data_IF_642449440292
#
_entry.id   IF_642449440292
#
_cell.length_a   1.000
_cell.length_b   1.000
_cell.length_c   1.000
_cell.angle_alpha   90.00
_cell.angle_beta   90.00
_cell.angle_gamma   90.00
#
_symmetry.space_group_name_H-M   'P 1'
#
loop_
_entity.id
_entity.type
_entity.pdbx_description
1 polymer ?
#
# COMPACT_ATOMS: atom_id res chain seq x y z
N UNK A 1 20.36 -34.10 36.07
CA UNK A 1 19.14 -33.27 35.95
C UNK A 1 20.18 -32.19 35.57
N UNK A 2 20.22 -31.17 34.28
CA UNK A 2 20.92 -30.39 33.51
C UNK A 2 19.87 -29.44 33.52
N UNK A 3 19.71 -28.37 34.44
CA UNK A 3 19.11 -27.18 34.51
C UNK A 3 19.40 -26.76 32.91
N UNK A 4 18.71 -26.81 32.01
CA UNK A 4 18.69 -26.52 30.74
C UNK A 4 18.76 -24.26 31.01
N UNK A 5 19.56 -23.90 30.95
CA UNK A 5 19.63 -22.61 31.22
C UNK A 5 19.11 -21.27 29.41
N UNK A 6 18.09 -21.47 30.02
CA UNK A 6 17.26 -20.92 28.77
C UNK A 6 17.85 -19.13 28.78
N UNK A 7 18.88 -18.98 27.42
CA UNK A 7 19.52 -17.48 27.68
C UNK A 7 18.68 -16.42 27.46
N UNK A 8 18.47 -15.57 28.20
CA UNK A 8 17.49 -14.43 27.95
C UNK A 8 17.46 -13.42 26.56
N UNK A 9 16.61 -13.59 26.12
CA UNK A 9 16.24 -13.32 24.70
C UNK A 9 16.45 -11.84 25.40
N UNK A 10 17.39 -11.43 24.38
CA UNK A 10 17.88 -9.65 24.28
C UNK A 10 16.36 -8.87 24.10
N UNK A 11 16.24 -8.21 25.13
CA UNK A 11 15.22 -6.72 24.75
C UNK A 11 15.17 -6.07 23.92
N UNK A 12 14.39 -6.43 23.05
CA UNK A 12 14.13 -5.65 21.59
C UNK A 12 14.71 -4.17 21.50
N UNK A 13 15.24 -3.64 22.41
CA UNK A 13 15.88 -1.77 22.37
C UNK A 13 17.30 -2.31 22.13
N UNK A 14 17.73 -3.33 23.24
CA UNK A 14 19.64 -4.31 22.92
C UNK A 14 19.81 -4.35 21.86
N UNK A 15 18.66 -5.21 20.80
CA UNK A 15 19.02 -6.16 19.88
C UNK A 15 18.93 -5.11 18.58
N UNK A 16 17.85 -4.20 18.44
CA UNK A 16 17.95 -2.42 17.77
C UNK A 16 19.41 -1.93 18.10
N UNK A 17 19.52 -1.70 18.50
CA UNK A 17 21.03 -0.55 19.41
C UNK A 17 22.32 -1.12 18.76
N UNK A 18 22.53 -2.83 19.18
CA UNK A 18 23.82 -3.08 18.28
C UNK A 18 23.64 -3.42 16.96
N UNK A 19 22.31 -3.48 16.42
CA UNK A 19 21.85 -3.50 14.96
C UNK A 19 22.36 -2.33 13.88
N UNK A 20 21.76 -1.24 15.15
CA UNK A 20 22.14 0.18 14.56
C UNK A 20 24.28 0.02 14.26
N UNK A 21 24.84 0.02 15.68
CA UNK A 21 25.93 0.01 15.01
C UNK A 21 26.84 -0.82 14.57
N UNK A 22 26.33 -1.79 14.03
CA UNK A 22 27.23 -2.88 13.18
C UNK A 22 26.51 -1.87 11.79
N UNK A 23 25.68 -1.61 11.50
CA UNK A 23 25.37 -1.16 10.30
C UNK A 23 26.19 0.24 9.96
N UNK A 24 26.19 0.95 11.32
CA UNK A 24 27.20 2.50 10.80
C UNK A 24 28.65 2.48 10.92
N UNK A 25 28.68 0.92 11.33
CA UNK A 25 30.58 0.68 11.60
C UNK A 25 30.38 0.00 9.85
N UNK A 26 29.74 -0.58 9.23
CA UNK A 26 29.88 -1.05 8.04
C UNK A 26 29.54 0.12 7.31
N UNK A 27 28.53 0.98 7.33
CA UNK A 27 28.97 1.99 6.53
C UNK A 27 30.15 2.72 6.22
N UNK A 28 30.68 2.96 7.74
CA UNK A 28 31.75 3.64 7.44
C UNK A 28 32.98 2.61 7.10
N UNK A 29 33.27 1.64 7.12
CA UNK A 29 34.04 1.03 6.22
C UNK A 29 33.75 0.71 4.96
N UNK A 30 32.62 0.36 4.02
CA UNK A 30 32.60 0.95 3.17
C UNK A 30 33.01 2.54 2.25
N UNK A 31 32.87 3.29 3.22
CA UNK A 31 33.47 4.77 2.84
C UNK A 31 34.53 4.52 3.12
N UNK A 32 35.41 4.02 3.88
CA UNK A 32 36.89 4.12 4.14
C UNK A 32 37.73 3.23 2.91
N UNK A 33 36.81 1.88 3.02
CA UNK A 33 37.92 1.17 2.15
C UNK A 33 38.31 1.03 0.34
N UNK A 34 39.15 1.47 -0.37
CA UNK A 34 39.84 1.31 -1.43
C UNK A 34 38.78 0.36 -2.41
N UNK A 35 37.74 0.99 -3.26
CA UNK A 35 37.00 -0.03 -4.12
C UNK A 35 38.15 -1.16 -4.74
N UNK A 36 37.57 -2.28 -5.03
CA UNK A 36 38.36 -2.80 -6.20
C UNK A 36 38.11 -3.05 -7.36
N UNK A 37 39.17 -3.61 -8.31
CA UNK A 37 39.37 -3.52 -9.68
C UNK A 37 37.95 -3.29 -10.54
N UNK A 38 37.75 -2.29 -11.07
CA UNK A 38 36.41 -2.12 -12.09
C UNK A 38 35.62 -1.88 -11.24
N UNK A 39 35.68 -1.12 -9.79
CA UNK A 39 34.60 0.17 -9.22
C UNK A 39 34.54 1.01 -8.36
N UNK A 40 34.21 1.98 -9.13
CA UNK A 40 34.37 3.58 -8.88
C UNK A 40 34.71 3.57 -7.43
N UNK A 41 35.27 4.60 -6.54
CA UNK A 41 35.25 5.11 -5.05
C UNK A 41 33.96 5.49 -4.63
N UNK A 42 32.69 6.42 -5.78
CA UNK A 42 31.66 6.72 -5.32
C UNK A 42 30.31 5.44 -5.50
N UNK A 43 30.75 4.27 -6.40
CA UNK A 43 30.35 3.10 -6.79
C UNK A 43 30.44 2.54 -5.39
N UNK A 44 31.82 1.71 -4.86
CA UNK A 44 32.14 1.37 -3.34
C UNK A 44 30.71 2.41 -2.34
N UNK A 45 30.95 3.66 -2.22
CA UNK A 45 29.90 4.09 -1.08
C UNK A 45 28.44 3.67 -1.38
N UNK A 46 27.86 3.78 -2.42
CA UNK A 46 26.87 3.41 -3.03
C UNK A 46 26.20 2.29 -2.34
N UNK A 47 27.40 1.40 -2.73
CA UNK A 47 27.09 -0.49 -2.25
C UNK A 47 27.05 -0.35 -0.91
N UNK A 48 27.86 0.30 -0.51
CA UNK A 48 27.76 0.14 1.34
C UNK A 48 26.49 0.66 1.99
N UNK A 49 26.14 1.97 1.31
CA UNK A 49 24.93 2.91 1.64
C UNK A 49 23.39 1.51 1.39
N UNK A 50 23.39 0.66 0.37
CA UNK A 50 22.64 -0.12 -0.01
C UNK A 50 22.91 -1.23 0.84
N UNK A 51 23.82 -1.65 1.35
CA UNK A 51 23.90 -2.65 2.19
C UNK A 51 22.91 -2.97 3.48
N UNK A 52 24.17 -1.43 3.95
CA UNK A 52 23.98 -0.56 5.41
C UNK A 52 21.84 -0.62 5.26
N UNK A 53 21.63 -0.23 4.50
CA UNK A 53 20.28 0.18 4.53
C UNK A 53 19.32 -0.69 4.53
N UNK A 54 19.71 -1.49 3.54
CA UNK A 54 18.60 -3.17 3.60
C UNK A 54 18.86 -4.09 5.22
N UNK A 55 20.21 -3.86 5.34
CA UNK A 55 20.50 -4.49 6.89
C UNK A 55 19.58 -3.76 7.63
N UNK A 56 19.57 -2.43 8.12
CA UNK A 56 19.09 -1.66 8.45
C UNK A 56 17.15 -1.70 8.98
N UNK A 57 16.32 -1.88 7.23
CA UNK A 57 15.07 -1.93 7.24
C UNK A 57 15.00 -3.64 7.12
N UNK A 58 15.54 -4.53 7.46
CA UNK A 58 14.97 -5.93 7.93
C UNK A 58 15.20 -5.76 10.10
N UNK A 59 16.21 -5.56 10.41
CA UNK A 59 16.52 -5.56 11.62
C UNK A 59 15.76 -4.16 12.52
N UNK A 60 15.84 -3.27 11.89
CA UNK A 60 15.65 -2.38 12.47
C UNK A 60 13.77 -1.52 12.22
N UNK A 61 13.47 -1.13 11.25
CA UNK A 61 12.61 -1.14 10.87
C UNK A 61 12.89 0.04 9.48
N UNK A 62 11.62 0.49 9.07
CA UNK A 62 11.92 1.79 7.94
C UNK A 62 11.73 2.73 8.08
N UNK A 63 11.99 3.73 8.88
CA UNK A 63 11.73 4.84 9.69
C UNK A 63 12.61 5.73 9.65
N UNK A 64 13.73 5.93 10.47
CA UNK A 64 14.99 6.57 10.37
C UNK A 64 15.58 6.04 9.80
N UNK A 65 16.20 5.04 9.24
CA UNK A 65 17.03 4.08 8.18
C UNK A 65 16.87 4.72 6.99
N UNK A 66 15.50 5.21 6.63
CA UNK A 66 15.16 5.72 4.92
C UNK A 66 15.95 6.97 5.34
N UNK A 67 16.10 8.19 6.31
CA UNK A 67 16.51 9.07 6.77
C UNK A 67 18.32 9.04 6.45
N UNK A 68 18.51 8.08 7.16
CA UNK A 68 20.29 7.94 6.72
C UNK A 68 20.79 7.65 5.69
N UNK A 69 19.58 6.61 5.12
CA UNK A 69 19.83 6.21 3.21
C UNK A 69 20.01 8.03 2.59
N UNK A 70 19.31 8.44 3.02
CA UNK A 70 19.36 9.79 2.16
C UNK A 70 20.56 10.70 2.48
N UNK A 71 20.81 10.57 3.66
CA UNK A 71 22.16 11.52 4.47
C UNK A 71 23.42 10.95 3.62
N UNK A 72 23.25 9.68 3.84
CA UNK A 72 24.83 8.71 3.03
C UNK A 72 24.69 8.75 1.82
N UNK A 73 23.74 8.88 0.80
CA UNK A 73 23.90 9.36 -0.78
C UNK A 73 24.53 10.65 -1.23
N UNK A 74 23.97 11.22 -0.31
CA UNK A 74 24.21 12.97 -0.25
C UNK A 74 25.60 12.92 -0.10
N UNK A 75 26.27 12.66 0.89
CA UNK A 75 27.54 12.26 1.34
C UNK A 75 28.63 12.10 0.28
N UNK A 76 27.72 10.93 -0.32
CA UNK A 76 28.72 10.54 -2.05
C UNK A 76 29.06 11.81 -3.09
N UNK A 77 30.45 12.00 -3.35
CA UNK A 77 30.75 13.28 -3.96
C UNK A 77 29.99 13.73 -5.08
N UNK A 78 29.49 12.43 -6.33
CA UNK A 78 29.50 12.80 -7.37
C UNK A 78 27.62 12.83 -7.52
N UNK A 79 26.61 12.69 -6.24
CA UNK A 79 25.88 12.77 -5.80
C UNK A 79 25.13 14.46 -5.22
N UNK A 80 25.78 14.13 -3.82
CA UNK A 80 25.82 15.67 -3.33
C UNK A 80 24.09 15.16 -2.84
N UNK A 81 23.91 16.68 -1.96
CA UNK A 81 22.57 17.00 -1.22
C UNK A 81 21.66 16.78 -2.52
N UNK A 82 21.55 17.97 -3.33
CA UNK A 82 20.75 18.10 -4.40
C UNK A 82 20.36 17.06 -4.92
N UNK A 83 21.20 16.75 -5.74
CA UNK A 83 21.10 15.48 -6.41
C UNK A 83 19.54 14.25 -5.90
N UNK A 84 20.43 13.68 -4.39
CA UNK A 84 19.76 12.99 -3.90
C UNK A 84 18.32 13.47 -3.71
N UNK A 85 18.17 15.21 -3.11
CA UNK A 85 16.66 15.62 -3.06
C UNK A 85 15.91 15.44 -3.91
N UNK A 86 16.56 15.53 -5.11
CA UNK A 86 16.04 15.95 -6.95
C UNK A 86 15.29 14.59 -7.42
N UNK A 87 16.09 13.32 -6.59
CA UNK A 87 15.92 11.68 -7.12
C UNK A 87 15.07 11.08 -5.89
N UNK A 88 14.91 11.82 -4.88
CA UNK A 88 13.81 11.48 -3.93
C UNK A 88 12.39 12.11 -3.26
N UNK A 89 12.26 13.35 -3.43
CA UNK A 89 11.31 13.92 -2.78
C UNK A 89 11.25 15.20 -4.14
N UNK A 90 11.92 15.09 -4.82
CA UNK A 90 11.46 16.11 -6.24
C UNK A 90 11.22 14.63 -7.32
N UNK A 91 10.95 13.88 -6.79
CA UNK A 91 10.70 12.30 -8.12
C UNK A 91 9.22 12.43 -7.68
N UNK A 92 8.45 12.21 -9.24
CA UNK A 92 6.91 12.59 -9.44
C UNK A 92 6.40 11.18 -8.72
N UNK A 93 7.07 10.37 -8.21
CA UNK A 93 6.52 8.81 -7.65
C UNK A 93 6.45 9.37 -5.79
N UNK A 94 7.25 10.47 -5.36
CA UNK A 94 7.03 10.95 -4.43
C UNK A 94 5.08 11.47 -4.43
N UNK A 95 5.50 12.75 -5.19
CA UNK A 95 3.73 13.38 -4.93
C UNK A 95 2.99 12.49 -5.51
N UNK A 96 3.23 11.09 -6.20
CA UNK A 96 1.91 10.89 -6.32
C UNK A 96 1.64 9.96 -5.32
N UNK A 97 2.34 9.82 -4.37
CA UNK A 97 1.69 8.71 -3.04
C UNK A 97 1.48 9.54 -1.74
N UNK A 98 2.25 10.78 -2.00
CA UNK A 98 1.47 11.75 -1.41
C UNK A 98 0.02 12.12 -1.14
N UNK A 99 -0.16 12.44 -2.96
CA UNK A 99 -1.54 12.86 -2.79
C UNK A 99 -2.42 11.86 -2.63
N UNK A 100 -2.35 10.56 -3.19
CA UNK A 100 -2.85 9.93 -2.94
C UNK A 100 -3.47 9.51 -1.81
N UNK A 101 -2.20 9.15 -1.07
CA UNK A 101 -2.86 8.98 0.63
C UNK A 101 -3.57 9.83 1.41
N UNK A 102 -3.57 11.48 1.03
CA UNK A 102 -4.48 12.20 1.55
C UNK A 102 -5.58 12.12 0.95
N UNK A 103 -6.12 12.14 -0.39
CA UNK A 103 -7.07 11.79 -1.35
C UNK A 103 -7.52 10.28 -0.65
N UNK A 104 -6.91 9.71 -0.76
CA UNK A 104 -7.47 7.78 -0.15
C UNK A 104 -8.24 8.23 1.14
N UNK A 105 -7.59 9.11 2.17
CA UNK A 105 -7.91 9.15 3.50
C UNK A 105 -9.43 9.61 3.57
N UNK A 106 -9.54 10.82 2.49
CA UNK A 106 -11.17 11.65 2.49
C UNK A 106 -11.89 10.22 2.35
N UNK A 107 -11.85 9.31 1.53
CA UNK A 107 -12.68 8.67 1.20
C UNK A 107 -12.80 7.40 2.02
N UNK A 108 -11.61 7.31 3.27
CA UNK A 108 -11.81 6.57 4.16
C UNK A 108 -12.65 6.61 5.60
N UNK A 109 -12.43 8.05 5.32
CA UNK A 109 -13.48 8.62 6.52
C UNK A 109 -15.16 8.63 6.13
N UNK A 110 -15.61 8.20 5.26
CA UNK A 110 -17.24 7.97 4.49
C UNK A 110 -17.61 6.96 4.91
N UNK A 111 -18.77 6.71 5.27
CA UNK A 111 -19.62 5.66 5.53
C UNK A 111 -19.73 4.65 4.45
N UNK A 112 -19.21 5.06 3.59
CA UNK A 112 -19.01 3.99 2.35
C UNK A 112 -18.05 2.14 2.91
N UNK A 113 -16.89 2.85 3.31
CA UNK A 113 -16.41 1.66 3.69
C UNK A 113 -16.87 0.42 4.46
N UNK A 114 -17.73 0.79 5.76
CA UNK A 114 -18.59 -0.22 6.25
C UNK A 114 -20.23 -0.24 5.60
N UNK A 115 -20.96 0.26 4.90
CA UNK A 115 -21.76 0.43 3.85
C UNK A 115 -21.72 -0.98 2.81
N UNK A 116 -20.43 -1.22 2.26
CA UNK A 116 -19.78 -1.74 0.98
C UNK A 116 -19.63 -3.26 1.90
N UNK A 117 -19.15 -3.31 2.95
CA UNK A 117 -18.81 -4.17 3.71
C UNK A 117 -20.29 -4.96 4.74
N UNK A 118 -20.57 -4.15 5.23
CA UNK A 118 -22.09 -4.60 5.61
C UNK A 118 -22.80 -5.19 4.31
N UNK A 119 -23.35 -4.39 3.61
CA UNK A 119 -24.02 -5.01 2.16
C UNK A 119 -23.82 -6.39 1.64
N UNK A 120 -22.31 -6.68 1.36
CA UNK A 120 -21.88 -7.51 1.06
C UNK A 120 -22.23 -8.93 2.01
N UNK A 121 -21.79 -8.87 3.34
CA UNK A 121 -22.35 -9.87 4.92
C UNK A 121 -24.06 -10.12 4.76
N UNK A 122 -24.28 -8.89 4.78
CA UNK A 122 -25.64 -8.89 4.45
C UNK A 122 -26.62 -9.51 3.59
N UNK A 123 -26.31 -9.64 2.28
CA UNK A 123 -26.87 -9.92 1.00
C UNK A 123 -27.73 -11.23 1.56
N UNK A 124 -28.70 -11.58 0.42
CA UNK A 124 -29.47 -12.84 0.19
C UNK A 124 -28.33 -13.49 -0.02
N UNK A 125 -27.55 -13.64 -0.89
CA UNK A 125 -26.31 -14.65 -1.73
C UNK A 125 -25.68 -15.23 -0.07
N UNK A 126 -25.25 -14.01 0.39
CA UNK A 126 -23.86 -14.45 1.93
C UNK A 126 -24.31 -15.16 2.58
N UNK A 127 -25.64 -15.16 2.58
CA UNK A 127 -27.08 -15.64 4.23
C UNK A 127 -27.02 -17.43 3.81
N UNK A 128 -26.98 -17.98 2.36
CA UNK A 128 -27.32 -19.08 1.89
C UNK A 128 -26.56 -20.30 2.58
N UNK A 129 -25.19 -20.13 2.57
CA UNK A 129 -24.41 -21.06 3.33
C UNK A 129 -22.56 -20.29 3.72
N UNK A 130 -22.38 -20.85 4.86
CA UNK A 130 -21.37 -20.19 5.44
C UNK A 130 -19.98 -20.21 4.75
N UNK A 131 -19.91 -20.58 2.99
CA UNK A 131 -18.35 -20.49 2.26
C UNK A 131 -18.73 -19.76 1.81
N UNK A 132 -20.30 -19.54 0.91
CA UNK A 132 -21.09 -17.85 0.52
C UNK A 132 -21.05 -16.82 1.20
N UNK A 133 -20.84 -16.70 2.15
CA UNK A 133 -20.57 -15.98 3.26
C UNK A 133 -18.82 -15.61 3.66
N UNK A 134 -18.52 -16.26 3.70
CA UNK A 134 -17.14 -16.23 3.44
C UNK A 134 -16.69 -15.16 2.17
N UNK A 135 -16.84 -15.77 1.04
CA UNK A 135 -16.64 -15.43 -0.56
C UNK A 135 -17.29 -14.13 0.06
N UNK A 136 -17.91 -13.41 0.27
CA UNK A 136 -18.59 -12.47 0.33
C UNK A 136 -17.65 -11.10 1.31
N UNK A 137 -17.79 -11.82 1.79
CA UNK A 137 -16.91 -11.33 3.14
C UNK A 137 -15.23 -10.84 2.85
N UNK A 138 -14.94 -12.04 1.86
CA UNK A 138 -13.25 -11.55 1.68
C UNK A 138 -13.64 -10.79 0.62
N UNK A 139 -14.59 -10.67 -0.24
CA UNK A 139 -15.04 -10.40 -1.50
C UNK A 139 -14.52 -8.76 -1.42
N UNK A 140 -15.54 -8.39 -0.39
CA UNK A 140 -15.91 -6.62 -0.36
C UNK A 140 -14.36 -6.44 0.50
N UNK A 141 -13.65 -7.36 1.29
CA UNK A 141 -12.53 -6.25 1.90
C UNK A 141 -11.34 -6.65 0.82
N UNK A 142 -11.57 -7.33 0.07
CA UNK A 142 -10.85 -7.11 -1.90
C UNK A 142 -11.07 -6.17 -2.32
N UNK A 143 -12.33 -6.28 -2.70
CA UNK A 143 -12.76 -4.45 -3.25
C UNK A 143 -12.68 -3.80 -2.84
N UNK A 144 -12.77 -3.15 -1.56
CA UNK A 144 -11.97 -2.02 -0.70
C UNK A 144 -10.78 -1.84 -0.84
N UNK A 145 -10.12 -2.95 -0.68
CA UNK A 145 -8.92 -2.83 -0.05
C UNK A 145 -8.29 -2.44 -1.53
N UNK A 146 -8.50 -2.62 -2.74
CA UNK A 146 -8.28 -1.88 -3.55
C UNK A 146 -8.00 -0.44 -4.04
N UNK A 147 -8.36 0.03 -3.02
CA UNK A 147 -8.52 1.90 -3.04
C UNK A 147 -8.18 2.22 -1.51
N UNK A 148 -7.60 1.52 -0.81
CA UNK A 148 -7.25 1.78 0.54
C UNK A 148 -6.10 1.01 1.06
N UNK A 149 -5.48 2.31 2.28
CA UNK A 149 -3.67 1.41 2.88
C UNK A 149 -4.32 0.20 3.38
N UNK A 150 -3.98 -0.85 3.46
CA UNK A 150 -3.90 -1.95 4.33
C UNK A 150 -4.04 -1.99 5.78
N UNK A 151 -3.40 -1.11 6.01
CA UNK A 151 -3.75 -0.53 8.00
C UNK A 151 -4.84 -0.08 7.70
N UNK A 152 -5.21 0.71 7.41
CA UNK A 152 -6.86 1.62 7.74
C UNK A 152 -7.64 0.77 7.51
N UNK A 153 -8.01 -0.10 6.22
CA UNK A 153 -8.90 -0.92 6.01
C UNK A 153 -8.32 -1.94 7.09
N UNK A 154 -7.86 -2.40 7.79
CA UNK A 154 -7.91 -3.57 8.75
C UNK A 154 -8.43 -2.73 9.92
N UNK A 155 -7.94 -1.74 10.36
CA UNK A 155 -9.01 -1.44 11.48
C UNK A 155 -10.29 -1.00 11.25
N UNK A 156 -10.57 -0.90 9.86
CA UNK A 156 -12.34 -0.37 10.04
C UNK A 156 -13.18 -1.95 9.51
N UNK A 157 -12.71 -2.77 8.47
CA UNK A 157 -13.00 -4.18 9.15
C UNK A 157 -13.17 -5.43 10.50
N UNK A 158 -12.40 -4.74 11.12
CA UNK A 158 -11.72 -5.91 12.42
C UNK A 158 -13.11 -5.77 13.46
N UNK A 159 -13.49 -4.56 13.40
CA UNK A 159 -15.15 -4.30 14.69
C UNK A 159 -15.77 -5.03 13.83
N UNK A 160 -16.22 -4.84 12.47
CA UNK A 160 -17.28 -6.08 11.90
C UNK A 160 -17.02 -6.83 11.66
N UNK A 161 -15.95 -7.65 11.66
CA UNK A 161 -15.67 -8.98 12.35
C UNK A 161 -16.23 -9.34 13.38
N UNK A 162 -15.76 -8.52 14.34
CA UNK A 162 -15.90 -9.17 15.55
C UNK A 162 -17.41 -8.88 16.11
N UNK A 163 -18.17 -8.34 15.25
CA UNK A 163 -19.74 -7.90 14.86
C UNK A 163 -20.30 -9.54 14.38
N UNK A 164 -19.46 -9.72 13.60
CA UNK A 164 -20.06 -11.49 12.77
C UNK A 164 -19.42 -12.35 13.98
N UNK A 165 -18.76 -12.13 14.65
CA UNK A 165 -18.32 -13.56 15.21
C UNK A 165 -19.30 -13.21 16.44
N UNK A 166 -19.69 -12.22 17.07
CA UNK A 166 -20.89 -12.38 18.30
C UNK A 166 -22.05 -12.75 17.22
N UNK A 167 -22.24 -12.59 15.93
CA UNK A 167 -23.67 -12.51 15.64
C UNK A 167 -24.03 -13.97 15.18
N UNK A 168 -22.49 -14.67 14.90
CA UNK A 168 -22.63 -16.32 14.47
C UNK A 168 -22.45 -17.36 15.63
N UNK A 169 -22.04 -16.75 17.02
CA UNK A 169 -21.92 -17.65 18.21
C UNK A 169 -20.52 -18.09 17.86
N UNK A 170 -19.59 -17.29 17.19
CA UNK A 170 -18.07 -17.70 16.80
C UNK A 170 -17.48 -17.36 18.29
N UNK A 171 -16.77 -18.50 18.78
CA UNK A 171 -15.55 -18.27 19.74
C UNK A 171 -14.18 -18.09 19.60
N UNK A 172 -13.14 -17.63 20.67
CA UNK A 172 -11.95 -17.88 20.17
C UNK A 172 -11.52 -18.89 19.92
N UNK A 173 -11.17 -19.59 18.90
CA UNK A 173 -10.14 -21.17 18.55
C UNK A 173 -11.17 -21.67 18.08
N UNK A 174 -12.59 -21.61 17.25
CA UNK A 174 -13.19 -22.12 16.48
C UNK A 174 -12.19 -21.68 15.14
N UNK A 175 -12.57 -22.79 14.53
CA UNK A 175 -11.54 -22.99 13.02
C UNK A 175 -11.90 -21.59 11.73
N UNK A 176 -13.74 -21.65 11.91
CA UNK A 176 -13.83 -20.92 11.00
C UNK A 176 -14.01 -19.53 11.46
N UNK A 177 -13.84 -18.64 13.15
CA UNK A 177 -13.35 -17.68 12.97
C UNK A 177 -11.90 -17.38 12.69
N UNK A 178 -11.35 -18.16 12.52
CA UNK A 178 -9.42 -18.48 12.65
C UNK A 178 -9.74 -18.27 10.78
N UNK A 179 -10.17 -18.81 10.13
CA UNK A 179 -10.07 -18.47 8.73
C UNK A 179 -11.13 -17.16 8.53
N UNK A 180 -11.78 -16.59 9.02
CA UNK A 180 -12.55 -15.02 8.68
C UNK A 180 -11.36 -14.38 8.86
N UNK A 181 -10.51 -14.28 9.85
CA UNK A 181 -9.28 -13.71 10.36
C UNK A 181 -8.41 -13.81 9.75
N UNK A 182 -7.81 -14.69 9.18
CA UNK A 182 -6.43 -15.01 8.35
C UNK A 182 -7.19 -14.40 6.82
N UNK A 183 -8.23 -14.94 6.28
CA UNK A 183 -8.68 -14.10 5.24
C UNK A 183 -8.91 -12.55 5.15
N UNK A 184 -9.19 -11.87 6.12
CA UNK A 184 -8.93 -10.64 6.04
C UNK A 184 -7.86 -10.14 6.11
N UNK A 185 -6.95 -10.57 6.88
CA UNK A 185 -5.22 -10.35 6.64
C UNK A 185 -5.01 -10.42 5.17
N UNK A 186 -5.19 -11.82 4.81
CA UNK A 186 -4.42 -12.19 3.85
C UNK A 186 -4.98 -11.09 2.21
N UNK A 187 -6.48 -11.37 2.24
CA UNK A 187 -7.21 -10.09 0.86
C UNK A 187 -6.76 -8.85 1.08
N UNK A 188 -6.78 -8.19 2.87
CA UNK A 188 -6.26 -6.89 3.14
C UNK A 188 -4.80 -6.42 2.65
N UNK A 189 -3.80 -7.42 2.62
CA UNK A 189 -2.50 -7.77 1.89
C UNK A 189 -2.36 -7.74 0.75
N UNK A 190 -3.06 -8.78 0.03
CA UNK A 190 -3.42 -8.84 -1.32
C UNK A 190 -4.01 -7.82 -2.38
N UNK A 191 -5.12 -7.21 -2.02
CA UNK A 191 -5.69 -6.09 -2.19
C UNK A 191 -4.66 -4.78 -2.45
N UNK A 192 -4.09 -4.80 -1.74
CA UNK A 192 -2.87 -3.74 -1.74
C UNK A 192 -2.04 -4.02 -3.26
N UNK A 193 -1.73 -5.07 -3.32
CA UNK A 193 -0.43 -5.17 -4.45
C UNK A 193 -1.60 -5.41 -5.88
N UNK A 194 -3.25 -5.22 -5.41
CA UNK A 194 -3.34 -5.55 -7.20
C UNK A 194 -4.01 -3.86 -8.19
N UNK A 195 -3.80 -2.93 -7.10
CA UNK A 195 -4.05 -1.26 -7.59
C UNK A 195 -2.72 -0.55 -7.22
N UNK A 196 -2.25 0.34 -7.93
CA UNK A 196 -1.23 0.99 -7.51
C UNK A 196 -1.52 2.62 -6.54
N UNK A 197 -3.03 2.24 -6.31
CA UNK A 197 -3.89 3.13 -5.64
C UNK A 197 -3.31 2.83 -4.03
N UNK A 198 -3.30 1.51 -3.34
CA UNK A 198 -3.27 0.78 -2.09
C UNK A 198 -2.67 1.37 -1.96
N UNK A 199 -1.33 1.38 -2.19
CA UNK A 199 -0.09 0.59 -1.19
C UNK A 199 1.00 1.24 -1.98
N UNK A 200 2.37 1.59 -1.38
CA UNK A 200 3.40 2.15 -1.79
C UNK A 200 4.43 1.05 -3.18
N UNK A 201 4.10 0.21 -2.58
CA UNK A 201 4.79 -1.27 -2.90
C UNK A 201 4.88 -1.37 -4.64
N UNK A 202 3.48 -1.52 -5.26
CA UNK A 202 2.95 -1.10 -7.05
C UNK A 202 4.10 0.28 -7.26
N UNK A 203 3.49 1.28 -6.75
CA UNK A 203 4.32 2.61 -7.18
C UNK A 203 5.62 2.50 -7.48
N UNK A 204 5.86 2.00 -6.13
CA UNK A 204 7.75 2.25 -6.01
C UNK A 204 8.34 1.21 -7.06
N UNK A 205 8.00 -0.15 -7.43
CA UNK A 205 8.21 -0.78 -8.37
C UNK A 205 8.02 -0.39 -9.74
N UNK A 206 6.64 0.59 -10.66
CA UNK A 206 6.78 0.97 -11.64
C UNK A 206 7.74 2.24 -11.38
N UNK A 207 8.31 2.75 -10.50
CA UNK A 207 9.38 3.86 -10.22
C UNK A 207 10.99 3.65 -10.77
N UNK A 208 10.80 2.60 -10.00
CA UNK A 208 12.15 1.54 -10.42
C UNK A 208 12.63 1.50 -11.39
N UNK A 209 11.10 0.38 -11.99
CA UNK A 209 11.72 -0.16 -13.28
C UNK A 209 11.70 1.28 -14.56
N UNK A 210 10.63 2.67 -14.26
CA UNK A 210 10.82 3.38 -15.17
C UNK A 210 12.51 4.29 -14.71
N UNK A 211 13.37 3.93 -14.05
CA UNK A 211 14.47 4.23 -13.71
C UNK A 211 15.85 3.59 -14.84
N UNK A 212 15.57 2.04 -14.64
CA UNK A 212 16.06 0.86 -15.20
C UNK A 212 15.55 1.14 -16.26
N UNK A 213 14.82 1.11 -16.63
CA UNK A 213 14.51 0.56 -18.48
C UNK A 213 14.54 2.47 -19.07
N UNK A 214 14.28 3.16 -18.66
CA UNK A 214 13.83 4.24 -19.09
C UNK A 214 12.18 4.34 -19.94
N UNK A 215 11.74 3.27 -19.84
CA UNK A 215 9.95 2.87 -19.62
C UNK A 215 9.24 3.11 -18.60
N UNK A 216 8.13 3.35 -19.39
CA UNK A 216 6.91 3.40 -18.34
C UNK A 216 6.19 2.38 -18.15
N UNK A 217 5.45 1.80 -16.93
CA UNK A 217 4.68 1.34 -16.93
C UNK A 217 3.19 1.94 -16.62
N UNK A 218 1.97 1.94 -17.15
CA UNK A 218 1.07 2.85 -16.51
C UNK A 218 0.19 2.28 -15.93
N UNK A 219 -0.77 2.82 -15.07
CA UNK A 219 -1.57 2.62 -14.31
C UNK A 219 -2.52 1.25 -15.14
N UNK A 220 -3.11 1.87 -15.89
CA UNK A 220 -4.05 0.54 -16.52
C UNK A 220 -3.46 -0.72 -16.97
N UNK A 221 -2.16 -0.42 -17.27
CA UNK A 221 -1.28 -1.79 -17.96
C UNK A 221 -1.12 -2.68 -16.59
N UNK A 222 -0.43 -1.99 -15.08
CA UNK A 222 -0.64 -2.87 -14.55
C UNK A 222 -1.62 -3.66 -13.90
N UNK A 223 -2.44 -2.21 -13.93
CA UNK A 223 -3.73 -3.14 -13.16
C UNK A 223 -4.16 -4.65 -13.98
N UNK A 224 -3.87 -4.15 -15.31
CA UNK A 224 -4.58 -5.05 -16.23
C UNK A 224 -3.84 -6.43 -15.67
N UNK A 225 -2.75 -6.59 -15.40
CA UNK A 225 -2.12 -7.94 -15.37
C UNK A 225 -2.27 -8.03 -13.49
N UNK A 226 -1.99 -7.51 -12.70
CA UNK A 226 -2.22 -7.06 -11.27
C UNK A 226 -3.92 -8.05 -10.71
N UNK A 227 -4.56 -7.12 -11.15
CA UNK A 227 -6.17 -7.49 -10.59
C UNK A 227 -6.58 -9.16 -10.98
N UNK A 228 -6.37 -9.56 -12.53
CA UNK A 228 -6.33 -11.01 -12.59
C UNK A 228 -5.54 -11.84 -12.02
N UNK A 229 -4.60 -11.51 -11.75
CA UNK A 229 -3.41 -12.56 -10.84
C UNK A 229 -4.04 -12.72 -9.35
N UNK A 230 -4.23 -11.39 -8.49
CA UNK A 230 -4.71 -11.25 -7.54
C UNK A 230 -6.05 -12.09 -7.20
N UNK A 231 -6.94 -11.88 -8.44
CA UNK A 231 -8.44 -12.85 -8.58
C UNK A 231 -7.88 -14.57 -8.42
N UNK A 232 -6.85 -14.87 -9.26
CA UNK A 232 -6.49 -16.71 -9.43
C UNK A 232 -5.78 -16.65 -7.75
N UNK A 233 -5.10 -15.46 -7.25
CA UNK A 233 -4.75 -15.88 -6.00
C UNK A 233 -5.40 -16.00 -4.72
N UNK A 234 -6.88 -15.28 -4.73
CA UNK A 234 -7.84 -15.49 -4.62
C UNK A 234 -8.86 -16.10 -4.12
N UNK A 235 -8.95 -16.74 -5.58
CA UNK A 235 -9.45 -18.58 -5.50
C UNK A 235 -8.55 -19.40 -4.89
N UNK A 236 -7.24 -19.24 -5.25
CA UNK A 236 -6.32 -20.40 -4.93
C UNK A 236 -6.73 -20.06 -3.20
N UNK A 237 -6.93 -18.95 -2.21
CA UNK A 237 -7.26 -18.70 -0.85
C UNK A 237 -7.87 -19.74 -0.71
N UNK A 238 -9.29 -19.37 -1.44
CA UNK A 238 -10.43 -19.90 -1.25
C UNK A 238 -10.41 -21.14 -1.39
N UNK A 239 -9.64 -21.99 -1.86
CA UNK A 239 -9.22 -23.33 -2.28
C UNK A 239 -9.06 -24.18 -0.93
N UNK A 240 -7.73 -23.44 -0.69
CA UNK A 240 -7.05 -23.44 0.59
C UNK A 240 -8.03 -23.86 2.01
N UNK A 241 -8.52 -23.11 1.86
CA UNK A 241 -9.69 -22.77 3.02
C UNK A 241 -10.82 -24.23 3.22
N UNK A 242 -11.22 -24.28 1.96
CA UNK A 242 -12.33 -25.41 1.91
C UNK A 242 -11.73 -26.53 1.94
N UNK A 243 -10.66 -26.83 1.83
CA UNK A 243 -10.13 -28.27 1.21
C UNK A 243 -8.77 -28.89 2.11
N UNK A 244 -8.22 -27.82 2.74
CA UNK A 244 -6.74 -28.09 3.56
C UNK A 244 -7.21 -27.13 4.63
N UNK A 245 -8.16 -26.31 5.20
CA UNK A 245 -7.92 -25.91 6.64
C UNK A 245 -9.16 -26.61 7.51
N UNK A 246 -10.40 -26.90 6.19
CA UNK A 246 -12.03 -27.45 6.15
C UNK A 246 -12.11 -27.32 7.65
N UNK A 247 -12.79 -25.50 8.22
CA UNK A 247 -13.61 -25.18 9.15
C UNK A 247 -14.82 -26.19 9.36
N UNK A 248 -15.24 -25.87 10.39
CA UNK A 248 -16.66 -27.07 10.76
C UNK A 248 -17.19 -25.82 10.49
N UNK A 249 -18.29 -26.08 9.80
CA UNK A 249 -19.72 -24.86 9.01
C UNK A 249 -21.12 -25.44 9.96
N UNK A 250 -21.42 -26.50 9.78
CA UNK A 250 -22.21 -27.01 10.25
C UNK A 250 -23.09 -26.53 11.92
N UNK A 251 -22.63 -25.71 12.57
CA UNK A 251 -23.41 -24.74 13.35
C UNK A 251 -23.29 -23.39 13.16
N UNK A 252 -22.85 -23.17 12.20
CA UNK A 252 -22.71 -21.85 11.68
C UNK A 252 -24.58 -21.59 11.20
N UNK A 253 -25.56 -20.56 12.18
CA UNK A 253 -26.26 -19.69 11.79
C UNK A 253 -26.56 -18.34 11.51
N UNK A 254 -26.91 -18.78 9.87
CA UNK A 254 -26.98 -17.41 9.02
C UNK A 254 -28.17 -17.01 8.77
N UNK A 255 -29.17 -17.57 9.45
CA UNK A 255 -30.84 -17.04 9.32
C UNK A 255 -30.85 -16.07 10.57
N UNK A 256 -30.22 -15.74 11.59
CA UNK A 256 -30.53 -14.52 12.66
C UNK A 256 -30.97 -13.07 12.02
N UNK A 257 -32.02 -13.14 12.87
CA UNK A 257 -32.51 -11.47 12.50
C UNK A 257 -31.44 -10.41 12.56
N UNK A 258 -30.72 -10.73 13.72
CA UNK A 258 -29.01 -9.54 13.81
C UNK A 258 -28.44 -9.36 12.77
N UNK A 259 -28.53 -9.79 11.61
CA UNK A 259 -28.12 -9.49 10.23
C UNK A 259 -28.89 -8.96 9.71
N UNK A 260 -30.21 -8.58 10.06
CA UNK A 260 -31.00 -7.61 9.76
C UNK A 260 -30.68 -6.44 10.13
N UNK A 261 -31.12 -6.33 11.52
CA UNK A 261 -30.31 -5.40 12.64
C UNK A 261 -29.26 -4.70 12.11
N UNK A 262 -28.26 -5.33 11.99
CA UNK A 262 -26.74 -4.90 11.00
C UNK A 262 -27.00 -4.04 10.06
N UNK A 263 -28.03 -4.56 9.20
CA UNK A 263 -28.58 -3.93 7.79
C UNK A 263 -28.98 -3.14 7.98
N UNK A 264 -30.64 -2.52 8.98
CA UNK A 264 -30.70 -1.45 9.52
C UNK A 264 -30.10 -0.49 10.25
N UNK A 265 -29.04 -1.01 10.82
CA UNK A 265 -27.90 0.28 11.21
C UNK A 265 -26.66 1.03 10.16
N UNK A 266 -26.64 0.28 9.16
CA UNK A 266 -26.31 0.80 7.63
C UNK A 266 -26.81 2.41 7.57
N UNK A 267 -26.00 3.48 7.80
CA UNK A 267 -26.96 4.96 7.78
C UNK A 267 -26.98 5.27 6.12
N UNK A 268 -27.89 6.20 5.57
CA UNK A 268 -27.57 6.63 4.31
C UNK A 268 -26.66 7.53 4.07
N UNK A 269 -26.61 7.16 2.75
CA UNK A 269 -25.22 8.35 2.55
C UNK A 269 -25.43 9.53 2.76
N UNK A 270 -24.58 10.39 3.39
CA UNK A 270 -25.06 12.26 3.52
C UNK A 270 -24.69 12.98 1.54
N UNK A 271 -24.72 14.19 1.64
CA UNK A 271 -24.89 14.81 0.37
C UNK A 271 -23.33 14.95 0.34
N UNK A 272 -22.82 15.38 1.50
CA UNK A 272 -20.88 15.18 1.33
C UNK A 272 -20.24 14.22 0.91
N UNK A 273 -20.76 12.81 1.69
CA UNK A 273 -20.29 11.29 1.05
C UNK A 273 -20.34 11.33 0.16
N UNK A 274 -21.73 11.87 -0.85
CA UNK A 274 -21.86 11.42 -2.06
C UNK A 274 -20.71 12.06 -3.38
N UNK A 275 -20.43 13.16 -2.81
CA UNK A 275 -19.61 14.25 -3.45
C UNK A 275 -18.22 13.70 -3.46
N UNK A 276 -17.57 13.14 -2.04
CA UNK A 276 -16.61 12.57 -2.12
C UNK A 276 -16.19 11.32 -3.29
N UNK A 277 -17.12 10.58 -2.66
CA UNK A 277 -17.65 9.63 -3.68
C UNK A 277 -17.26 9.66 -5.47
N UNK A 278 -18.22 10.58 -6.12
CA UNK A 278 -18.16 11.10 -6.98
C UNK A 278 -16.99 11.45 -7.48
N UNK A 279 -16.03 12.23 -6.83
CA UNK A 279 -15.00 12.99 -7.10
C UNK A 279 -13.31 11.71 -6.63
N UNK A 280 -14.22 10.85 -5.66
CA UNK A 280 -13.15 9.54 -5.94
C UNK A 280 -13.06 8.87 -7.80
N UNK A 281 -14.23 8.42 -7.70
CA UNK A 281 -14.63 7.98 -9.56
C UNK A 281 -13.87 8.79 -10.43
N UNK A 282 -14.22 9.95 -10.36
CA UNK A 282 -13.27 10.97 -11.78
C UNK A 282 -12.03 10.77 -11.46
N UNK A 283 -11.74 10.57 -10.12
CA UNK A 283 -9.84 10.43 -10.07
C UNK A 283 -9.40 9.07 -10.53
N UNK A 284 -10.05 8.40 -10.08
CA UNK A 284 -9.79 6.84 -10.57
C UNK A 284 -9.93 6.41 -12.26
N UNK A 285 -11.00 7.76 -12.60
CA UNK A 285 -10.87 7.36 -14.40
C UNK A 285 -10.12 8.13 -15.35
N UNK A 286 -9.86 9.07 -14.76
CA UNK A 286 -8.41 10.03 -14.55
C UNK A 286 -6.85 9.28 -15.04
N UNK A 287 -7.01 8.44 -14.08
CA UNK A 287 -5.75 7.34 -13.69
C UNK A 287 -5.92 6.22 -14.82
N UNK A 288 -7.36 5.63 -15.31
CA UNK A 288 -7.62 4.44 -15.91
C UNK A 288 -7.91 4.55 -17.32
N UNK A 289 -8.69 5.40 -17.28
CA UNK A 289 -9.10 6.24 -19.02
C UNK A 289 -8.05 6.18 -19.94
N UNK A 290 -7.11 7.42 -19.65
CA UNK A 290 -6.23 7.63 -20.19
C UNK A 290 -5.16 6.41 -21.03
N UNK A 291 -5.04 5.77 -20.17
CA UNK A 291 -4.43 4.23 -20.67
C UNK A 291 -5.08 3.50 -21.55
N UNK A 292 -6.29 3.43 -21.43
CA UNK A 292 -7.23 2.42 -21.96
C UNK A 292 -7.63 3.25 -23.99
N UNK A 293 -8.39 4.57 -23.37
CA UNK A 293 -8.16 5.38 -24.51
C UNK A 293 -7.80 6.41 -25.74
N UNK A 294 -6.30 6.24 -25.22
CA UNK A 294 -4.70 6.97 -25.59
C UNK A 294 -4.81 6.73 -27.10
N UNK A 295 -5.31 5.16 -27.24
CA UNK A 295 -4.78 4.62 -28.52
C UNK A 295 -6.36 4.02 -29.37
N UNK A 296 -7.24 4.91 -29.35
CA UNK A 296 -8.52 4.88 -29.90
C UNK A 296 -8.63 5.20 -31.39
N UNK A 297 -9.57 4.31 -31.86
CA UNK A 297 -9.76 5.16 -33.11
C UNK A 297 -10.10 5.79 -33.62
N UNK A 298 -10.67 6.51 -32.80
CA UNK A 298 -11.81 7.86 -32.67
C UNK A 298 -10.35 9.07 -31.99
N UNK A 299 -10.04 9.72 -33.04
CA UNK A 299 -8.95 10.54 -33.11
C UNK A 299 -9.08 11.61 -32.29
N UNK A 300 -10.40 12.22 -31.88
CA UNK A 300 -10.66 13.39 -30.68
C UNK A 300 -10.52 12.64 -29.41
N UNK A 301 -11.27 11.73 -28.91
CA UNK A 301 -11.19 10.83 -27.89
C UNK A 301 -9.32 10.52 -27.82
N UNK A 302 -8.70 10.00 -28.66
CA UNK A 302 -7.27 9.31 -28.62
C UNK A 302 -6.46 11.25 -28.36
N UNK A 303 -6.59 12.07 -28.73
CA UNK A 303 -6.20 13.50 -28.67
C UNK A 303 -6.43 13.63 -27.57
N UNK A 304 -7.63 13.78 -27.11
CA UNK A 304 -7.74 14.37 -25.45
C UNK A 304 -7.07 13.30 -24.48
N UNK A 305 -7.34 12.27 -24.45
CA UNK A 305 -6.76 11.45 -23.53
C UNK A 305 -5.45 11.52 -23.64
N UNK A 306 -4.40 11.47 -24.52
CA UNK A 306 -2.96 11.87 -24.85
C UNK A 306 -2.60 12.91 -24.42
N UNK A 307 -3.49 14.10 -24.08
CA UNK A 307 -3.41 15.10 -24.14
C UNK A 307 -2.73 15.10 -22.16
N UNK A 308 -4.57 14.33 -21.59
CA UNK A 308 -4.76 14.39 -19.79
C UNK A 308 -3.54 13.29 -19.54
N UNK A 309 -3.19 12.32 -20.27
CA UNK A 309 -2.17 11.93 -19.76
C UNK A 309 -0.09 12.71 -19.97
N UNK A 310 -0.65 13.58 -20.24
CA UNK A 310 0.67 14.72 -19.83
C UNK A 310 1.10 15.06 -18.76
N UNK A 311 -0.25 15.82 -18.02
CA UNK A 311 -0.29 16.36 -16.57
C UNK A 311 0.42 15.57 -15.65
N UNK A 312 0.83 13.61 -16.18
CA UNK A 312 0.99 13.04 -15.18
C UNK A 312 0.46 12.06 -13.97
N UNK A 313 0.97 11.51 -13.13
CA UNK A 313 0.05 10.22 -12.73
C UNK A 313 -0.55 11.17 -11.17
N UNK A 314 0.63 12.30 -10.66
CA UNK A 314 0.18 13.22 -9.44
C UNK A 314 -1.11 13.83 -9.66
N UNK A 315 -1.20 14.09 -10.98
CA UNK A 315 -2.26 15.41 -10.93
C UNK A 315 -3.48 14.94 -10.73
N UNK A 316 -4.65 13.76 -11.13
CA UNK A 316 -5.38 13.95 -10.56
C UNK A 316 -5.82 13.66 -8.92
N UNK A 317 -4.94 12.95 -7.99
CA UNK A 317 -5.26 13.05 -6.58
C UNK A 317 -5.53 14.46 -6.24
N UNK A 318 -3.70 14.92 -6.55
CA UNK A 318 -3.72 16.63 -6.32
C UNK A 318 -5.01 17.44 -6.43
N UNK A 319 -5.72 17.32 -7.63
CA UNK A 319 -6.93 18.07 -8.49
C UNK A 319 -7.90 17.91 -7.54
N UNK A 320 -8.53 16.50 -7.16
CA UNK A 320 -9.33 15.84 -6.26
C UNK A 320 -8.82 16.11 -4.79
N UNK A 321 -8.14 16.63 -4.45
CA UNK A 321 -7.71 17.35 -2.73
C UNK A 321 -8.20 18.69 -2.65
N UNK A 322 -7.87 19.67 -3.90
CA UNK A 322 -7.95 20.56 -4.42
C UNK A 322 -9.99 20.99 -4.14
N UNK A 323 -10.35 19.71 -4.40
CA UNK A 323 -12.01 20.34 -5.08
C UNK A 323 -12.34 20.09 -3.54
N UNK A 324 -12.47 18.52 -2.90
CA UNK A 324 -12.94 18.19 -2.14
C UNK A 324 -12.44 19.31 -0.71
N UNK A 325 -11.39 20.32 -0.38
CA UNK A 325 -11.17 21.62 0.34
C UNK A 325 -12.04 22.36 -0.44
N UNK A 326 -12.59 22.66 -1.41
CA UNK A 326 -13.25 24.52 -1.63
C UNK A 326 -14.26 23.75 -1.37
N UNK A 327 -15.18 22.47 -1.99
CA UNK A 327 -16.28 22.18 -1.85
C UNK A 327 -16.88 21.87 -0.17
N UNK A 328 -17.86 22.43 0.22
CA UNK A 328 -18.27 22.09 1.63
C UNK A 328 -19.64 21.71 1.75
N UNK A 329 -19.45 21.16 2.97
CA UNK A 329 -21.01 20.07 3.60
C UNK A 329 -20.84 20.82 4.87
N UNK A 330 -22.29 21.09 5.50
CA UNK A 330 -22.46 21.78 6.80
C UNK A 330 -21.78 22.61 7.61
N UNK A 331 -21.03 23.54 6.67
CA UNK A 331 -20.39 24.54 6.62
C UNK A 331 -19.00 24.37 6.87
N UNK A 332 -18.20 22.90 6.85
CA UNK A 332 -17.07 22.27 6.63
C UNK A 332 -16.77 22.01 5.48
N UNK A 333 -15.37 22.11 4.99
CA UNK A 333 -14.72 21.54 3.92
C UNK A 333 -14.58 19.30 4.14
N UNK A 334 -14.46 18.98 2.62
CA UNK A 334 -15.11 18.09 2.71
C UNK A 334 -13.43 17.05 2.96
N UNK A 335 -12.77 17.62 2.84
CA UNK A 335 -10.81 17.06 2.84
C UNK A 335 -10.78 18.06 4.52
N UNK A 336 -10.13 17.42 5.55
CA UNK A 336 -9.36 18.29 6.44
C UNK A 336 -7.86 17.71 5.88
N UNK A 337 -7.08 18.67 5.27
CA UNK A 337 -5.65 19.08 4.97
C UNK A 337 -4.79 18.30 5.76
N UNK A 338 -4.91 18.94 7.01
CA UNK A 338 -3.87 18.43 7.92
C UNK A 338 -4.41 17.58 8.49
N UNK A 339 -5.75 17.13 8.58
CA UNK A 339 -5.77 15.68 9.08
C UNK A 339 -4.82 14.45 8.20
N UNK A 340 -5.32 14.69 6.74
CA UNK A 340 -5.02 13.67 5.48
C UNK A 340 -3.51 13.77 5.72
N UNK A 341 -3.14 14.88 6.32
CA UNK A 341 -1.43 15.11 6.23
C UNK A 341 -1.23 14.18 7.39
N UNK A 342 -1.81 14.04 8.55
CA UNK A 342 -0.95 13.76 9.51
C UNK A 342 -1.39 12.02 9.69
N UNK A 343 -2.97 12.20 9.44
CA UNK A 343 -3.03 10.36 9.68
C UNK A 343 -3.86 9.56 8.58
N UNK A 344 -3.63 10.58 7.43
CA UNK A 344 -4.05 9.85 5.64
C UNK A 344 -2.27 9.11 5.07
N UNK A 345 -1.33 10.08 5.86
CA UNK A 345 -0.06 9.67 5.10
C UNK A 345 0.96 8.61 5.87
N UNK A 346 0.78 7.77 5.51
CA UNK A 346 2.30 6.84 5.92
C UNK A 346 3.18 7.38 5.92
N UNK A 347 3.82 8.08 6.80
CA UNK A 347 5.19 8.95 6.72
C UNK A 347 6.70 8.13 6.38
N UNK A 348 6.77 6.95 7.70
CA UNK A 348 7.61 6.26 7.50
C UNK A 348 7.77 5.52 6.14
N UNK A 349 6.65 4.47 5.11
CA UNK A 349 6.86 4.30 4.33
C UNK A 349 7.12 5.48 2.79
N UNK A 350 6.34 6.34 2.93
CA UNK A 350 6.52 7.60 1.70
C UNK A 350 8.29 7.70 1.49
N UNK A 351 8.58 7.85 3.05
CA UNK A 351 9.82 8.20 3.21
C UNK A 351 11.14 7.07 2.98
N UNK A 352 10.50 5.64 2.99
CA UNK A 352 11.44 4.09 2.38
C UNK A 352 10.73 4.48 0.83
N UNK A 353 10.30 4.87 0.27
CA UNK A 353 10.00 4.78 -0.76
C UNK A 353 10.86 6.00 -1.62
N UNK A 354 11.08 6.98 -1.26
CA UNK A 354 11.63 8.27 -1.38
C UNK A 354 13.63 7.99 -1.72
N UNK A 355 13.55 7.39 -0.36
CA UNK A 355 14.70 7.09 -0.42
C UNK A 355 15.73 5.84 -1.40
N UNK A 356 14.44 4.74 -1.46
CA UNK A 356 14.32 3.70 -2.57
C UNK A 356 14.72 4.44 -3.80
N UNK A 357 14.24 5.66 -4.61
CA UNK A 357 13.91 6.02 -5.37
C UNK A 357 15.51 6.43 -5.64
N UNK A 358 16.10 7.63 -4.88
CA UNK A 358 17.40 7.52 -4.86
C UNK A 358 18.04 7.19 -5.14
N UNK A 359 18.36 5.79 -3.89
CA UNK A 359 19.38 4.87 -3.99
C UNK A 359 19.05 3.93 -5.11
N UNK A 360 18.09 3.40 -6.19
CA UNK A 360 18.21 3.29 -7.08
C UNK A 360 18.73 4.10 -8.32
N UNK A 361 18.42 5.37 -8.22
CA UNK A 361 18.83 6.37 -9.48
C UNK A 361 20.49 6.34 -8.76
N UNK A 362 21.07 6.03 -8.10
CA UNK A 362 22.25 6.19 -7.40
C UNK A 362 23.14 5.01 -8.30
N UNK A 363 22.22 3.93 -7.89
CA UNK A 363 23.09 2.80 -8.38
C UNK A 363 22.53 2.42 -9.89
N UNK A 364 22.11 2.76 -10.52
CA UNK A 364 21.86 3.07 -12.08
C UNK A 364 22.41 3.92 -12.60
N UNK A 365 23.19 5.03 -12.47
CA UNK A 365 23.70 5.89 -12.69
C UNK A 365 25.24 5.41 -12.99
N UNK A 366 25.37 6.01 -14.87
CA UNK A 366 26.42 5.70 -15.00
C UNK A 366 28.02 5.81 -14.59
N UNK A 367 28.16 7.13 -14.20
CA UNK A 367 29.20 7.61 -13.54
C UNK A 367 29.20 7.09 -12.30
N UNK A 368 28.94 6.78 -11.90
CA UNK A 368 29.00 5.28 -10.40
C UNK A 368 29.45 4.24 -10.89
N UNK A 369 29.00 3.96 -11.68
CA UNK A 369 29.45 2.77 -12.57
C UNK A 369 29.59 1.18 -11.71
N UNK A 370 28.19 1.23 -11.02
CA UNK A 370 27.83 0.16 -9.93
C UNK A 370 27.22 -1.04 -10.89
N UNK A 371 26.66 -0.66 -12.04
CA UNK A 371 25.72 -1.58 -12.65
C UNK A 371 26.73 -2.25 -13.99
N UNK A 372 27.82 -1.37 -14.05
CA UNK A 372 28.62 -2.09 -14.94
C UNK A 372 29.84 -2.76 -14.45
N UNK A 373 30.10 -3.00 -13.14
CA UNK A 373 30.44 -3.56 -12.56
C UNK A 373 29.78 -4.89 -11.76
N UNK A 374 28.41 -5.00 -11.37
CA UNK A 374 27.91 -6.32 -11.15
C UNK A 374 27.16 -6.86 -12.28
#
# INVERSE_FOLDING_TARGET
MEENKKRPLMKKNEKEFICTIIALILLIVFFSTTPPSGLSADGMKVLGVFVTVLFLWITVGIGWPSLLCLAALALVPSLGMKTTLQNSFGNETFAFLLFTFMFTYAFSQTGYVKKIALGFVTSKFARKSPWRFAFCFFAAVLIIGLFMSPTVLYFIILPILKEIYNVLGLKKGDKYANMLMMGLVFCTSLSSGMTPIAHVFPVLSMGVFKTLTGSSISYGQYMLYAIPTGIIIFALMMLIFKFIMRPNTEKINLKSSQFDKMKKEIPSATRGEKIILWVFILVIALWVLPSLLKSSSIGWIASTFTWISKFGTAMPPLLGIILLSILKYGGKPLININESMTKGVSWPSIIMASATLALGAAMTNKAIGLTTFL
#
